data_IF_861379134810
#
_entry.id   IF_861379134810
#
_cell.length_a   1.000
_cell.length_b   1.000
_cell.length_c   1.000
_cell.angle_alpha   90.00
_cell.angle_beta   90.00
_cell.angle_gamma   90.00
#
_symmetry.space_group_name_H-M   'P 1'
#
loop_
_entity.id
_entity.type
_entity.pdbx_description
1 polymer ?
#
# COMPACT_ATOMS: atom_id res chain seq x y z
N UNK A 1 -2.60 15.11 -24.67
CA UNK A 1 -2.88 14.21 -23.48
C UNK A 1 -4.17 13.61 -23.54
N UNK A 2 -4.55 12.59 -24.45
CA UNK A 2 -5.40 12.05 -24.16
C UNK A 2 -5.90 11.22 -22.80
N UNK A 3 -7.69 11.63 -22.69
CA UNK A 3 -7.87 10.77 -21.27
C UNK A 3 -7.49 8.94 -20.66
N UNK A 4 -6.96 8.87 -21.89
CA UNK A 4 -6.63 7.27 -21.65
C UNK A 4 -5.62 6.81 -21.30
N UNK A 5 -4.45 7.74 -20.27
CA UNK A 5 -2.96 7.35 -20.24
C UNK A 5 -2.84 7.04 -18.29
N UNK A 6 -3.87 6.69 -17.79
CA UNK A 6 -3.92 6.41 -16.51
C UNK A 6 -3.32 4.77 -16.54
N UNK A 7 -2.94 4.51 -15.69
CA UNK A 7 -2.42 2.87 -15.38
C UNK A 7 -4.33 2.43 -14.63
N UNK A 8 -4.34 1.36 -15.03
CA UNK A 8 -5.39 0.88 -14.31
C UNK A 8 -5.61 0.40 -12.69
N UNK A 9 -6.76 0.45 -12.24
CA UNK A 9 -6.50 -0.24 -10.54
C UNK A 9 -6.49 -1.41 -10.77
N UNK A 10 -5.77 -2.22 -9.92
CA UNK A 10 -5.64 -3.42 -9.69
C UNK A 10 -7.52 -3.88 -8.71
N UNK A 11 -8.07 -5.00 -8.86
CA UNK A 11 -9.29 -5.11 -8.26
C UNK A 11 -8.47 -5.56 -6.27
N UNK A 12 -9.63 -5.09 -5.80
CA UNK A 12 -8.86 -5.52 -4.28
C UNK A 12 -8.85 -7.11 -4.50
N UNK A 13 -8.15 -7.68 -4.37
CA UNK A 13 -7.72 -8.93 -3.99
C UNK A 13 -7.89 -9.31 -2.70
N UNK A 14 -7.66 -10.59 -2.10
CA UNK A 14 -8.26 -11.31 -0.60
C UNK A 14 -6.39 -10.70 -0.19
N UNK A 15 -5.55 -10.74 -0.82
CA UNK A 15 -4.51 -10.20 0.32
C UNK A 15 -4.51 -8.49 0.60
N UNK A 16 -5.14 -8.01 -0.27
CA UNK A 16 -5.63 -6.62 0.16
C UNK A 16 -6.37 -6.11 0.93
N UNK A 17 -7.08 -7.16 0.67
CA UNK A 17 -8.32 -7.23 1.79
C UNK A 17 -8.29 -7.67 3.48
N UNK A 18 -6.94 -8.48 3.30
CA UNK A 18 -6.39 -8.83 4.54
C UNK A 18 -5.42 -7.51 5.22
N UNK A 19 -5.08 -7.27 4.67
CA UNK A 19 -3.85 -6.27 4.78
C UNK A 19 -4.76 -4.89 5.55
N UNK A 20 -5.86 -4.74 4.74
CA UNK A 20 -6.82 -3.24 4.86
C UNK A 20 -7.23 -3.78 6.36
N UNK A 21 -7.60 -5.27 6.92
CA UNK A 21 -8.36 -5.36 7.72
C UNK A 21 -7.58 -4.95 9.26
N UNK A 22 -6.56 -5.42 8.90
CA UNK A 22 -5.49 -5.12 10.06
C UNK A 22 -5.02 -3.41 10.11
N UNK A 23 -5.15 -2.82 9.41
CA UNK A 23 -5.01 -0.81 8.67
C UNK A 23 -6.30 -0.72 9.99
N UNK A 24 -7.75 -1.46 9.47
CA UNK A 24 -9.65 -0.79 9.91
C UNK A 24 -8.86 -1.43 11.53
N UNK A 25 -8.22 -2.28 12.05
CA UNK A 25 -7.94 -2.74 13.67
C UNK A 25 -7.06 -1.89 14.23
N UNK A 26 -6.24 -1.23 13.88
CA UNK A 26 -5.52 -0.42 14.35
C UNK A 26 -5.74 1.35 14.53
N UNK A 27 -5.22 1.52 15.94
CA UNK A 27 -5.62 3.10 16.43
C UNK A 27 -4.66 3.85 15.71
N UNK A 28 -4.17 3.83 14.82
CA UNK A 28 -3.31 5.09 14.08
C UNK A 28 -1.54 4.84 14.33
N UNK A 29 -1.76 3.69 15.27
CA UNK A 29 0.50 3.82 15.81
C UNK A 29 0.80 3.39 14.22
N UNK A 30 0.04 2.16 13.40
CA UNK A 30 1.14 2.29 12.12
C UNK A 30 1.23 3.34 11.15
N UNK A 31 0.25 4.32 11.13
CA UNK A 31 -0.25 5.10 10.50
C UNK A 31 1.36 6.09 10.90
N UNK A 32 1.46 6.72 9.99
CA UNK A 32 2.30 8.23 9.47
C UNK A 32 1.90 9.44 10.01
N UNK A 33 2.36 9.89 11.44
CA UNK A 33 1.45 11.04 11.72
C UNK A 33 1.13 12.15 11.46
N UNK A 34 1.98 12.53 10.35
CA UNK A 34 2.06 13.67 9.44
C UNK A 34 1.13 13.70 8.62
N UNK A 35 0.26 12.44 8.18
CA UNK A 35 -0.82 12.66 7.63
C UNK A 35 -2.33 12.18 8.45
N UNK A 36 -1.47 11.77 9.64
CA UNK A 36 -3.16 11.53 10.68
C UNK A 36 -4.54 12.87 10.31
N UNK A 37 -5.65 12.41 10.66
CA UNK A 37 -6.78 13.23 10.28
C UNK A 37 -7.17 13.54 8.57
N UNK A 38 -6.50 13.17 8.05
CA UNK A 38 -6.80 12.88 6.45
C UNK A 38 -7.97 12.61 6.21
N UNK A 39 -8.77 13.45 5.24
CA UNK A 39 -9.85 12.74 4.73
C UNK A 39 -10.07 11.29 4.06
N UNK A 40 -8.82 10.33 3.97
CA UNK A 40 -9.02 8.88 4.05
C UNK A 40 -8.89 8.24 4.80
N UNK A 41 -10.00 6.96 4.92
CA UNK A 41 -9.80 6.30 5.87
C UNK A 41 -8.05 5.27 6.26
N UNK A 42 -7.37 5.47 5.25
CA UNK A 42 -6.24 4.66 5.17
C UNK A 42 -4.99 5.60 5.31
N UNK A 43 -5.10 7.36 5.69
CA UNK A 43 -4.23 8.08 5.54
C UNK A 43 -2.94 7.70 6.06
N UNK A 44 -2.06 8.32 5.83
CA UNK A 44 -0.85 7.80 6.18
C UNK A 44 0.10 6.18 6.49
N UNK A 45 -0.89 5.12 6.16
CA UNK A 45 -0.75 3.90 5.96
C UNK A 45 0.06 2.99 4.58
N UNK A 46 0.46 4.30 3.48
CA UNK A 46 0.84 3.92 2.21
C UNK A 46 1.74 3.35 2.01
N UNK A 47 2.79 3.96 2.74
CA UNK A 47 4.05 3.16 2.51
C UNK A 47 4.38 1.82 3.51
N UNK A 48 4.05 1.79 4.48
CA UNK A 48 3.79 0.31 4.87
C UNK A 48 2.85 -0.46 4.95
N UNK A 49 1.79 -0.30 4.34
CA UNK A 49 1.00 -0.86 3.87
C UNK A 49 1.65 -1.62 2.47
N UNK A 50 2.08 -0.55 1.54
CA UNK A 50 2.20 -1.26 0.52
C UNK A 50 3.98 -2.47 0.63
N UNK A 51 4.33 -2.04 1.65
CA UNK A 51 5.65 -2.75 1.94
C UNK A 51 5.41 -3.80 2.66
N UNK A 52 4.49 -4.35 3.89
CA UNK A 52 4.10 -5.10 3.77
C UNK A 52 2.87 -6.12 2.88
N UNK A 53 1.82 -5.33 1.79
CA UNK A 53 1.65 -6.00 0.97
C UNK A 53 2.78 -7.00 0.29
N UNK A 54 4.14 -5.96 0.08
CA UNK A 54 4.97 -7.08 -1.35
C UNK A 54 5.81 -7.75 -0.62
N UNK A 55 5.86 -7.60 0.61
CA UNK A 55 6.52 -8.69 1.37
C UNK A 55 5.90 -10.09 1.00
N UNK A 56 4.12 -9.99 1.48
CA UNK A 56 3.49 -11.15 1.78
C UNK A 56 3.06 -11.57 0.33
N UNK A 57 2.91 -11.06 -0.95
CA UNK A 57 2.99 -10.94 -1.68
C UNK A 57 4.20 -12.10 -2.84
N UNK A 58 5.26 -11.97 -2.19
CA UNK A 58 6.78 -12.65 -2.36
C UNK A 58 7.62 -11.66 -3.59
N UNK A 59 7.22 -10.02 -3.66
CA UNK A 59 8.13 -9.10 -3.72
C UNK A 59 7.94 -8.89 -4.72
N UNK A 60 9.95 -9.06 -5.63
CA UNK A 60 9.98 -8.80 -7.04
C UNK A 60 9.78 -9.76 -7.77
N UNK A 61 9.51 -11.19 -7.19
CA UNK A 61 9.82 -12.63 -7.60
C UNK A 61 8.10 -12.84 -7.85
N UNK A 62 6.95 -11.25 -7.77
CA UNK A 62 5.91 -12.07 -7.90
C UNK A 62 5.35 -10.52 -9.21
N UNK A 63 6.69 -10.06 -9.52
CA UNK A 63 6.52 -8.72 -10.49
C UNK A 63 5.85 -7.48 -10.00
N UNK A 64 6.05 -7.17 -8.62
CA UNK A 64 5.62 -6.50 -8.02
C UNK A 64 7.21 -5.19 -7.82
N UNK A 65 6.29 -3.57 -8.39
CA UNK A 65 7.29 -2.51 -8.39
C UNK A 65 6.78 -1.92 -6.97
N UNK A 66 7.37 -1.24 -5.99
CA UNK A 66 7.05 -0.32 -5.05
C UNK A 66 7.32 0.72 -6.03
N UNK A 67 6.49 1.85 -5.68
CA UNK A 67 5.99 3.18 -6.86
C UNK A 67 5.67 3.95 -5.33
N UNK A 68 6.39 5.24 -6.12
CA UNK A 68 6.02 6.30 -5.19
C UNK A 68 5.62 7.74 -5.79
N UNK A 69 5.14 8.59 -5.93
CA UNK A 69 5.09 10.03 -6.09
C UNK A 69 4.57 11.04 -4.65
N UNK A 70 5.64 12.25 -4.68
CA UNK A 70 5.16 13.18 -4.15
C UNK A 70 4.27 14.42 -4.61
N UNK A 71 3.05 14.38 -4.38
CA UNK A 71 2.34 14.98 -5.01
C UNK A 71 1.09 16.42 -3.91
N UNK A 72 1.33 17.25 -4.67
CA UNK A 72 1.11 18.40 -3.58
C UNK A 72 1.52 18.79 -1.90
N UNK A 73 2.39 18.30 -1.77
CA UNK A 73 3.33 18.16 -0.54
C UNK A 73 2.72 16.73 0.34
N UNK A 74 1.82 15.61 0.21
CA UNK A 74 2.08 14.44 0.28
C UNK A 74 2.53 13.30 -0.75
N UNK A 75 3.37 12.59 0.30
CA UNK A 75 4.04 11.86 -0.41
C UNK A 75 3.03 10.15 -0.56
N UNK A 76 2.32 9.36 -1.72
CA UNK A 76 1.72 8.61 -1.88
C UNK A 76 2.55 7.28 -2.32
N UNK A 77 2.18 6.08 -1.25
CA UNK A 77 2.99 5.08 -2.14
C UNK A 77 2.32 4.01 -2.41
N UNK A 78 2.26 2.85 -3.19
CA UNK A 78 1.69 2.21 -3.86
C UNK A 78 2.43 0.73 -4.89
N UNK A 79 1.91 0.01 -5.45
CA UNK A 79 2.91 -0.93 -6.10
C UNK A 79 2.22 -1.13 -7.15
N UNK A 80 3.17 -1.45 -8.28
CA UNK A 80 2.52 -1.88 -9.56
C UNK A 80 3.11 -3.10 -10.11
N UNK A 81 1.95 -3.88 -10.49
CA UNK A 81 2.02 -5.41 -10.98
C UNK A 81 3.15 -5.24 -12.70
N UNK A 82 2.83 -6.84 -12.72
CA UNK A 82 3.59 -6.85 -14.66
C UNK A 82 2.86 -6.40 -15.69
N UNK A 83 1.22 -6.60 -15.59
CA UNK A 83 0.62 -5.99 -15.94
C UNK A 83 0.20 -4.22 -15.93
N UNK A 84 0.90 -3.24 -15.35
CA UNK A 84 1.01 -2.01 -14.84
C UNK A 84 0.01 -1.52 -14.23
N UNK A 85 -0.63 -2.55 -13.47
CA UNK A 85 -1.73 -2.23 -12.66
C UNK A 85 -1.44 -1.86 -11.76
N UNK A 86 -1.70 -0.74 -10.83
CA UNK A 86 -1.98 -0.14 -9.69
C UNK A 86 -2.72 -0.72 -7.98
N UNK A 87 -1.90 -1.34 -7.46
CA UNK A 87 -2.38 -1.57 -6.30
C UNK A 87 -2.08 -0.61 -5.14
N UNK A 88 -2.61 -0.09 -4.80
CA UNK A 88 -3.28 0.95 -3.55
C UNK A 88 -3.61 0.67 -2.81
N UNK A 89 -3.02 0.17 -1.32
CA UNK A 89 -3.27 -0.35 -0.39
C UNK A 89 -4.28 1.15 0.41
N UNK A 90 -3.88 1.99 0.24
CA UNK A 90 -4.35 3.44 1.33
C UNK A 90 -5.96 3.53 0.42
N UNK A 91 -6.16 2.76 -0.82
CA UNK A 91 -7.18 3.57 -1.40
C UNK A 91 -8.27 2.15 -0.92
N UNK A 92 -9.64 2.91 -0.07
CA UNK A 92 -10.39 2.18 0.54
C UNK A 92 -11.57 1.64 -0.36
N UNK A 93 -12.70 1.19 -0.19
CA UNK A 93 -14.18 0.95 -1.15
C UNK A 93 -14.42 1.90 -1.11
N UNK A 94 -14.92 2.36 -2.51
CA UNK A 94 -15.79 3.91 -2.84
C UNK A 94 -14.87 5.20 -3.14
N UNK A 95 -13.69 4.99 -2.66
CA UNK A 95 -12.66 6.07 -2.77
C UNK A 95 -12.38 6.43 -3.88
N UNK A 96 -12.39 7.59 -5.08
CA UNK A 96 -12.50 8.23 -5.99
C UNK A 96 -10.84 8.42 -6.37
N UNK A 97 -11.01 7.15 -7.06
CA UNK A 97 -8.68 7.93 -7.52
C UNK A 97 -8.67 8.66 -8.59
N UNK A 98 -8.92 9.85 -7.68
CA UNK A 98 -8.20 11.10 -8.60
C UNK A 98 -6.84 11.43 -7.80
N UNK A 99 -5.92 10.48 -8.16
CA UNK A 99 -4.37 10.82 -7.98
C UNK A 99 -3.74 10.35 -9.69
N UNK A 100 -2.63 11.36 -9.58
CA UNK A 100 -1.93 11.12 -11.00
C UNK A 100 -0.76 10.14 -10.88
N UNK A 101 -1.59 8.66 -10.69
CA UNK A 101 -0.46 7.15 -10.89
C UNK A 101 0.40 7.20 -12.03
N UNK A 102 -0.03 7.65 -13.07
CA UNK A 102 0.75 7.80 -14.16
C UNK A 102 2.04 8.63 -14.25
N UNK A 103 2.39 9.84 -13.28
CA UNK A 103 3.15 10.34 -12.80
C UNK A 103 4.23 9.71 -11.55
N UNK A 104 4.35 8.50 -11.23
CA UNK A 104 4.51 7.61 -10.12
C UNK A 104 6.06 7.19 -10.70
N UNK A 105 6.64 7.02 -10.14
CA UNK A 105 8.23 6.20 -10.05
C UNK A 105 8.68 5.27 -9.31
N UNK A 106 9.56 4.45 -10.15
CA UNK A 106 9.94 3.00 -8.79
C UNK A 106 10.58 3.41 -7.83
N UNK A 107 10.37 3.43 -6.78
CA UNK A 107 11.68 3.51 -5.95
C UNK A 107 11.50 2.59 -4.69
N UNK A 108 12.65 2.00 -4.08
CA UNK A 108 12.96 0.43 -3.25
C UNK A 108 11.77 1.48 -1.95
N UNK A 109 11.48 0.28 -0.99
CA UNK A 109 11.20 0.94 0.32
C UNK A 109 12.50 1.05 1.05
N UNK A 110 12.52 1.91 1.73
CA UNK A 110 13.69 2.80 3.03
C UNK A 110 14.12 0.99 3.58
N UNK A 111 14.90 0.46 2.66
CA UNK A 111 15.79 -0.42 3.94
C UNK A 111 16.39 0.05 5.12
N UNK A 112 15.55 -0.24 6.28
CA UNK A 112 16.57 -0.94 7.11
C UNK A 112 17.48 -1.72 7.58
N UNK A 113 18.62 -1.81 7.58
CA UNK A 113 19.45 -2.69 7.92
C UNK A 113 18.66 -4.29 7.81
N UNK A 114 17.33 -4.53 8.32
CA UNK A 114 16.97 -5.66 8.57
C UNK A 114 16.18 -5.77 7.08
N UNK A 115 16.22 -4.83 6.31
CA UNK A 115 14.97 -5.48 4.84
C UNK A 115 13.68 -5.06 4.87
N UNK A 116 12.60 -5.14 6.06
CA UNK A 116 11.11 -4.49 6.14
C UNK A 116 11.26 -3.52 7.59
N UNK A 117 10.49 -2.50 7.45
CA UNK A 117 10.15 -1.48 8.03
C UNK A 117 9.51 -2.30 9.31
N UNK A 118 9.83 -1.77 10.51
CA UNK A 118 8.93 -2.13 11.93
C UNK A 118 7.59 -2.29 11.66
N UNK A 119 7.15 -1.34 11.03
CA UNK A 119 5.65 -1.31 11.07
C UNK A 119 4.85 -2.25 9.77
N UNK A 120 5.71 -2.38 8.66
CA UNK A 120 5.07 -3.18 7.62
C UNK A 120 5.31 -4.85 8.48
N UNK A 121 6.34 -5.07 9.02
CA UNK A 121 6.72 -6.26 9.60
C UNK A 121 5.42 -6.40 10.31
N UNK A 122 5.17 -5.43 11.57
CA UNK A 122 4.17 -5.76 12.13
C UNK A 122 2.47 -6.01 11.40
N UNK A 123 2.32 -5.85 10.30
CA UNK A 123 1.16 -6.00 9.28
C UNK A 123 2.07 -7.20 9.11
N UNK A 124 2.30 -7.42 8.35
CA UNK A 124 2.96 -9.02 7.92
C UNK A 124 2.59 -10.16 8.99
N UNK A 125 2.95 -9.92 9.62
CA UNK A 125 2.89 -10.65 11.41
C UNK A 125 1.31 -11.09 11.56
N UNK A 126 0.55 -9.83 12.06
CA UNK A 126 -0.91 -9.68 12.11
C UNK A 126 -1.53 -10.15 10.93
N UNK A 127 -1.46 -10.45 9.72
CA UNK A 127 -2.04 -11.08 8.67
C UNK A 127 -1.60 -12.84 8.71
N UNK A 128 -0.54 -12.92 8.93
CA UNK A 128 -0.35 -14.32 9.21
C UNK A 128 -0.97 -14.96 10.72
N UNK A 129 -1.31 -14.50 11.62
CA UNK A 129 -1.59 -14.86 12.48
C UNK A 129 -3.03 -15.03 12.39
N UNK A 130 -4.05 -14.31 11.68
CA UNK A 130 -5.21 -14.41 11.67
C UNK A 130 -5.20 -15.43 10.39
N UNK A 131 -4.21 -15.81 9.95
CA UNK A 131 -4.51 -17.30 8.62
C UNK A 131 -4.28 -18.27 9.63
N UNK A 132 -3.85 -18.26 10.88
CA UNK A 132 -3.68 -20.00 11.68
C UNK A 132 -4.76 -19.83 13.05
N UNK A 133 -5.68 -18.41 12.86
CA UNK A 133 -6.34 -18.95 13.88
C UNK A 133 -7.60 -19.30 13.63
N UNK A 134 -7.81 -20.56 12.93
CA UNK A 134 -9.20 -20.72 12.98
C UNK A 134 -10.35 -19.71 14.21
N UNK A 135 -11.15 -19.43 12.77
CA UNK A 135 -12.57 -18.95 13.44
C UNK A 135 -13.37 -19.85 13.67
#
# INVERSE_FOLDING_TARGET
MSPTDRPPLAPADPLKREVQRVLRDDDGSLSNPRYAGGPGRFDGYGYVAAEAYFHLAGGRDAGLRPTQLLHRGSSRWWLTDDRGRVIDLALGRGDKPDFPYERGKSRPFRGTKAGISQAAETIVEAVKARRHTPG
#
